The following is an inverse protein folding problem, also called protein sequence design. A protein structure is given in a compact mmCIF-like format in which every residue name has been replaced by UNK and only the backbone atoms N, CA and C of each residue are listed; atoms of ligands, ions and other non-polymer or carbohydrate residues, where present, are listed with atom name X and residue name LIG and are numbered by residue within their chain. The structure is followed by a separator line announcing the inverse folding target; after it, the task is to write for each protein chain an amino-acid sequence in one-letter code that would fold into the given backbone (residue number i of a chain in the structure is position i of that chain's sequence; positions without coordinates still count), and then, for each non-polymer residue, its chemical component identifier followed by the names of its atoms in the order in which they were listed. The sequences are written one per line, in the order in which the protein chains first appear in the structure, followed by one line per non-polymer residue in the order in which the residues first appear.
data_IF_604154383954
#
_entry.id   IF_604154383954
#
_cell.length_a   1.000
_cell.length_b   1.000
_cell.length_c   1.000
_cell.angle_alpha   90.00
_cell.angle_beta   90.00
_cell.angle_gamma   90.00
#
_symmetry.space_group_name_H-M   'P 1'
#
loop_
_entity.id
_entity.type
_entity.pdbx_description
1 polymer ?
#
# COMPACT_ATOMS: atom_id res chain seq x y z
N UNK A 1 -3.16 -37.55 -4.15
CA UNK A 1 -1.82 -36.96 -4.74
C UNK A 1 -1.56 -36.02 -5.23
N UNK A 2 -1.83 -34.95 -4.73
CA UNK A 2 -1.39 -33.32 -4.68
C UNK A 2 -0.90 -33.59 -6.47
N UNK A 3 -1.39 -32.84 -7.22
CA UNK A 3 -0.49 -32.74 -9.00
C UNK A 3 0.41 -32.24 -8.84
N UNK A 4 1.69 -32.57 -9.37
CA UNK A 4 2.67 -32.01 -9.10
C UNK A 4 3.03 -30.88 -9.96
N UNK A 5 2.49 -30.78 -11.10
CA UNK A 5 1.74 -29.35 -11.60
C UNK A 5 1.33 -28.33 -11.18
N UNK A 6 0.14 -28.30 -10.44
CA UNK A 6 -0.52 -27.56 -9.63
C UNK A 6 0.33 -26.64 -8.88
N UNK A 7 1.31 -27.95 -8.18
CA UNK A 7 2.35 -27.07 -7.26
C UNK A 7 3.54 -26.29 -7.73
N UNK A 8 3.84 -26.19 -9.08
CA UNK A 8 4.83 -25.57 -9.88
C UNK A 8 4.60 -24.57 -10.46
N UNK A 9 2.96 -24.55 -10.40
CA UNK A 9 2.13 -23.53 -10.96
C UNK A 9 2.48 -22.12 -10.28
N UNK A 10 1.54 -22.72 -8.79
CA UNK A 10 1.60 -22.04 -7.78
C UNK A 10 2.60 -20.84 -7.23
N UNK A 11 4.04 -21.85 -7.36
CA UNK A 11 5.37 -21.63 -6.47
C UNK A 11 5.79 -20.38 -8.06
N UNK A 12 5.36 -20.30 -8.92
CA UNK A 12 5.33 -19.30 -9.90
C UNK A 12 5.06 -18.39 -9.69
N UNK A 13 3.63 -18.12 -9.55
CA UNK A 13 2.44 -17.03 -9.61
C UNK A 13 2.79 -16.17 -7.83
N UNK A 14 3.80 -17.13 -7.00
CA UNK A 14 3.63 -16.58 -6.27
C UNK A 14 4.74 -15.75 -6.15
N UNK A 15 6.03 -15.73 -6.67
CA UNK A 15 6.78 -15.63 -7.06
C UNK A 15 7.05 -14.29 -7.35
N UNK A 16 6.04 -13.99 -8.87
CA UNK A 16 5.17 -13.28 -9.83
C UNK A 16 5.22 -12.29 -9.06
N UNK A 17 4.38 -12.36 -8.31
CA UNK A 17 3.02 -11.26 -7.34
C UNK A 17 4.14 -10.74 -6.28
N UNK A 18 5.40 -11.55 -6.02
CA UNK A 18 6.24 -10.71 -5.36
C UNK A 18 7.09 -9.86 -5.94
N UNK A 19 7.90 -10.06 -7.22
CA UNK A 19 8.44 -8.90 -8.09
C UNK A 19 7.68 -8.32 -8.20
N UNK A 20 6.68 -8.60 -8.87
CA UNK A 20 5.76 -7.49 -9.42
C UNK A 20 5.87 -5.95 -8.19
N UNK A 21 5.43 -6.55 -7.19
CA UNK A 21 4.82 -5.56 -6.40
C UNK A 21 6.11 -4.81 -5.50
N UNK A 22 7.40 -6.19 -5.52
CA UNK A 22 8.86 -5.00 -5.36
C UNK A 22 8.96 -3.82 -6.36
N UNK A 23 9.41 -4.37 -7.21
CA UNK A 23 9.29 -3.41 -8.49
C UNK A 23 8.38 -2.01 -8.28
N UNK A 24 6.82 -1.93 -8.05
CA UNK A 24 5.54 -1.19 -8.36
C UNK A 24 6.50 -0.17 -7.05
N UNK A 25 6.87 -1.25 -5.94
CA UNK A 25 6.97 -0.28 -4.79
C UNK A 25 8.38 0.41 -4.84
N UNK A 26 9.01 -0.17 -5.25
CA UNK A 26 10.46 0.80 -5.39
C UNK A 26 10.48 1.87 -6.48
N UNK A 27 9.33 1.65 -7.93
CA UNK A 27 9.48 2.88 -9.16
C UNK A 27 8.43 3.57 -8.42
N UNK A 28 7.56 3.18 -7.55
CA UNK A 28 6.50 4.43 -6.80
C UNK A 28 6.77 5.57 -6.67
N UNK A 29 6.69 6.90 -7.69
CA UNK A 29 6.14 8.28 -7.45
C UNK A 29 4.77 8.80 -7.06
N UNK A 30 5.81 9.08 -6.06
CA UNK A 30 4.28 9.85 -5.45
C UNK A 30 3.78 11.31 -5.11
N UNK A 31 4.74 12.09 -6.20
CA UNK A 31 4.83 13.27 -6.50
C UNK A 31 3.23 13.71 -6.46
N UNK A 32 2.19 13.26 -7.35
CA UNK A 32 1.04 13.25 -7.65
C UNK A 32 0.47 13.57 -5.90
N UNK A 33 0.33 12.34 -5.69
CA UNK A 33 -0.40 12.34 -3.66
C UNK A 33 -0.11 13.34 -3.19
N UNK A 34 1.42 14.24 -2.91
CA UNK A 34 2.19 15.17 -2.05
C UNK A 34 1.36 16.89 -3.02
N UNK A 35 1.03 16.41 -4.29
CA UNK A 35 0.35 17.32 -4.96
C UNK A 35 -0.95 17.64 -4.52
N UNK A 36 -1.57 16.57 -4.23
CA UNK A 36 -3.10 16.15 -3.98
C UNK A 36 -3.26 16.88 -2.86
N UNK A 37 -1.99 16.96 -1.66
CA UNK A 37 -2.39 17.23 -0.59
C UNK A 37 -1.85 18.56 -0.22
N UNK A 38 -1.78 19.49 -1.19
CA UNK A 38 -0.93 20.90 -1.06
C UNK A 38 0.09 20.70 -0.30
N UNK A 39 1.24 19.69 -0.57
CA UNK A 39 2.73 19.29 -0.43
C UNK A 39 3.62 20.14 -1.08
N UNK A 40 4.02 21.39 -0.81
CA UNK A 40 5.08 21.60 -1.79
C UNK A 40 6.33 21.07 -2.13
N UNK A 41 6.98 21.31 -3.02
CA UNK A 41 8.66 20.78 -3.16
C UNK A 41 9.39 21.06 -2.31
N UNK A 42 9.19 21.94 -1.65
CA UNK A 42 10.48 22.65 -0.90
C UNK A 42 9.88 22.35 0.46
N UNK A 43 8.65 21.45 0.72
CA UNK A 43 8.43 21.01 2.37
C UNK A 43 9.07 19.67 2.36
N UNK A 44 10.38 19.41 2.28
CA UNK A 44 11.00 18.27 2.61
C UNK A 44 10.70 17.50 3.74
N UNK A 45 10.85 17.63 5.09
CA UNK A 45 9.98 17.08 5.98
C UNK A 45 8.78 16.77 5.75
N UNK A 46 8.39 17.28 5.45
CA UNK A 46 6.44 17.02 5.14
C UNK A 46 6.36 15.98 4.23
N UNK A 47 7.34 16.31 3.08
CA UNK A 47 7.52 15.07 1.50
C UNK A 47 7.91 14.12 2.22
N UNK A 48 8.63 13.84 3.40
CA UNK A 48 9.89 12.59 3.88
C UNK A 48 8.98 11.81 4.34
N UNK A 49 8.27 12.58 5.37
CA UNK A 49 6.64 12.14 6.07
C UNK A 49 5.95 11.31 5.60
N UNK A 50 5.29 12.06 4.62
CA UNK A 50 4.15 11.59 3.70
C UNK A 50 4.53 10.27 2.65
N UNK A 51 5.75 10.06 2.51
CA UNK A 51 6.54 9.05 1.47
C UNK A 51 6.45 7.87 2.66
N UNK A 52 6.83 7.83 3.34
CA UNK A 52 6.59 6.98 4.76
C UNK A 52 5.26 6.54 4.54
N UNK A 53 4.40 7.28 4.38
CA UNK A 53 2.42 7.27 5.20
C UNK A 53 2.10 6.18 3.72
N UNK A 54 2.51 6.75 2.41
CA UNK A 54 2.24 6.12 0.95
C UNK A 54 2.74 5.08 0.76
N UNK A 55 4.25 4.97 1.16
CA UNK A 55 4.70 3.71 1.11
C UNK A 55 3.89 2.42 2.33
N UNK A 56 3.54 2.56 3.02
CA UNK A 56 2.93 1.96 4.28
C UNK A 56 1.21 1.82 3.56
N UNK A 57 0.90 2.44 3.41
CA UNK A 57 -0.63 2.48 2.34
C UNK A 57 -0.60 1.64 1.19
N UNK A 58 0.60 1.65 0.51
CA UNK A 58 0.83 0.13 -0.53
C UNK A 58 1.44 -1.06 -0.16
N UNK A 59 1.73 -1.03 0.91
CA UNK A 59 2.04 -2.51 1.40
C UNK A 59 0.68 -2.70 1.85
N UNK A 60 -0.35 -2.37 2.30
CA UNK A 60 -1.44 -2.42 3.24
C UNK A 60 -2.32 -2.82 1.55
N UNK A 61 -2.19 -2.08 1.10
CA UNK A 61 -3.41 -2.19 -0.40
C UNK A 61 -3.03 -3.06 -0.76
N UNK A 62 -1.86 -3.59 -1.26
CA UNK A 62 -1.21 -4.85 -1.57
C UNK A 62 -1.65 -6.11 -1.19
N UNK A 63 -1.35 -6.36 0.40
CA UNK A 63 -2.39 -6.88 1.36
C UNK A 63 -3.67 -7.45 0.68
N UNK A 64 -4.48 -6.19 0.99
CA UNK A 64 -5.66 -6.37 0.36
C UNK A 64 -6.38 -7.10 -0.70
N UNK A 65 -4.79 -6.94 -1.95
CA UNK A 65 -5.31 -7.43 -3.04
C UNK A 65 -4.73 -9.12 -3.13
N UNK A 66 -3.84 -9.07 -2.14
CA UNK A 66 -3.26 -10.67 -1.83
C UNK A 66 -4.75 -11.25 -1.30
N UNK A 67 -5.05 -10.76 -0.43
CA UNK A 67 -6.62 -11.35 0.13
C UNK A 67 -7.56 -11.85 -0.28
N UNK A 68 -7.72 -11.37 -1.51
CA UNK A 68 -9.19 -11.04 -2.46
C UNK A 68 -8.25 -12.31 -3.27
N UNK A 69 -7.28 -12.65 -3.84
CA UNK A 69 -6.86 -13.25 -5.00
C UNK A 69 -6.50 -14.49 -4.51
N UNK A 70 -5.86 -14.51 -3.05
CA UNK A 70 -4.82 -15.68 -2.75
C UNK A 70 -5.86 -16.13 -1.14
N UNK A 71 -7.15 -16.07 -1.00
CA UNK A 71 -7.47 -15.60 0.36
C UNK A 71 -6.61 -17.17 1.42
N UNK A 72 -5.80 -18.04 0.69
CA UNK A 72 -5.47 -19.38 1.71
C UNK A 72 -4.35 -18.63 2.56
N UNK A 73 -3.44 -18.15 1.17
CA UNK A 73 -1.84 -17.80 1.31
C UNK A 73 -1.42 -16.65 1.66
N UNK A 74 -2.73 -15.73 1.30
CA UNK A 74 -1.82 -14.11 1.25
C UNK A 74 -1.39 -13.90 2.49
N UNK A 75 -1.51 -14.35 3.89
CA UNK A 75 -0.49 -14.07 5.26
C UNK A 75 0.77 -14.68 4.74
N UNK A 76 1.18 -15.40 4.22
CA UNK A 76 2.21 -16.25 4.08
C UNK A 76 2.79 -15.40 2.76
N UNK A 77 2.54 -14.88 1.97
CA UNK A 77 2.94 -13.94 0.57
C UNK A 77 3.66 -12.68 1.09
N UNK A 78 2.39 -12.19 2.23
CA UNK A 78 2.45 -10.61 2.44
C UNK A 78 3.65 -10.93 3.63
N UNK A 79 3.76 -12.07 4.74
CA UNK A 79 4.95 -11.94 5.42
C UNK A 79 6.58 -12.61 4.81
N UNK A 80 6.41 -12.95 3.51
CA UNK A 80 7.94 -13.91 2.56
C UNK A 80 7.58 -11.68 2.43
N UNK A 81 7.17 -11.61 1.53
CA UNK A 81 7.61 -10.34 0.98
C UNK A 81 8.43 -9.12 2.54
N UNK A 82 7.24 -9.04 3.20
CA UNK A 82 8.05 -8.03 4.35
C UNK A 82 9.33 -8.97 5.20
N UNK A 83 9.74 -10.18 4.95
CA UNK A 83 10.82 -10.81 5.39
C UNK A 83 12.08 -10.11 3.90
N UNK A 84 11.88 -10.59 3.31
CA UNK A 84 12.52 -9.81 1.80
C UNK A 84 12.63 -8.41 1.96
N UNK A 85 11.71 -7.31 2.31
CA UNK A 85 12.06 -6.14 2.15
C UNK A 85 13.25 -5.56 3.38
N UNK A 86 12.37 -6.21 4.64
CA UNK A 86 13.82 -5.93 5.62
C UNK A 86 14.64 -6.24 5.32
N UNK A 87 15.63 -7.41 4.49
CA UNK A 87 16.49 -7.73 4.32
C UNK A 87 17.29 -6.59 3.61
N UNK A 88 16.55 -6.61 2.79
CA UNK A 88 16.80 -5.13 1.21
C UNK A 88 17.23 -4.18 2.01
N UNK A 89 16.85 -3.65 3.09
CA UNK A 89 16.58 -2.27 3.73
C UNK A 89 16.07 -2.32 5.43
N UNK A 90 17.55 -2.47 5.85
CA UNK A 90 17.58 -2.56 7.09
C UNK A 90 17.87 -1.36 7.93
N UNK A 91 17.24 -0.57 7.54
CA UNK A 91 17.15 1.05 7.82
C UNK A 91 16.23 1.32 8.94
N UNK A 92 16.14 2.61 9.51
CA UNK A 92 15.16 3.04 10.31
C UNK A 92 14.19 3.43 9.64
N UNK A 93 13.75 3.85 8.41
CA UNK A 93 12.83 4.19 7.36
C UNK A 93 11.84 3.44 7.21
N UNK A 94 12.83 2.26 7.00
CA UNK A 94 12.05 0.82 5.95
C UNK A 94 11.03 0.20 7.49
N UNK A 95 12.12 0.45 8.53
CA UNK A 95 11.00 -0.18 9.98
C UNK A 95 9.54 0.53 10.26
N UNK A 96 9.72 1.89 10.04
CA UNK A 96 8.90 2.58 10.16
C UNK A 96 7.31 2.73 8.66
N UNK A 97 7.85 2.31 7.50
CA UNK A 97 7.35 1.92 6.63
C UNK A 97 6.09 0.78 6.83
N UNK A 98 6.54 -0.20 7.18
CA UNK A 98 6.83 -1.67 7.63
C UNK A 98 5.45 -1.38 8.76
N UNK A 99 5.64 -0.64 9.81
CA UNK A 99 4.82 -0.42 11.00
C UNK A 99 3.71 0.75 10.42
N UNK A 100 3.74 1.53 9.76
CA UNK A 100 2.83 1.99 8.84
C UNK A 100 1.58 1.44 8.08
N UNK A 101 2.58 0.07 7.21
CA UNK A 101 1.24 -0.93 6.30
C UNK A 101 0.37 -1.32 7.47
N UNK A 102 1.34 -2.26 8.79
CA UNK A 102 0.56 -2.55 9.31
C UNK A 102 -0.79 -1.59 10.52
N UNK A 103 -0.72 -0.40 10.54
CA UNK A 103 -1.77 0.69 10.79
C UNK A 103 -2.70 0.85 9.86
N UNK A 104 -2.11 0.88 8.44
CA UNK A 104 -3.08 1.00 7.63
C UNK A 104 -4.12 -0.37 7.17
N UNK A 105 -3.13 -1.55 7.43
CA UNK A 105 -4.35 -3.02 7.01
C UNK A 105 -5.20 -2.94 7.83
N UNK A 106 -4.99 -2.26 9.50
CA UNK A 106 -6.24 -2.34 10.89
C UNK A 106 -6.92 -1.41 10.48
N UNK A 107 -6.82 -0.14 9.48
CA UNK A 107 -8.25 0.84 9.00
C UNK A 107 -8.71 0.09 7.55
N UNK A 108 -7.99 -0.64 6.75
CA UNK A 108 -8.62 -1.21 5.65
C UNK A 108 -9.49 -2.98 6.05
N UNK A 109 -8.75 -3.93 6.92
CA UNK A 109 -9.54 -4.90 7.14
C UNK A 109 -10.73 -5.28 7.09
N UNK A 110 -11.42 -4.24 7.98
CA UNK A 110 -12.98 -4.32 8.43
C UNK A 110 -13.83 -3.86 7.11
N UNK A 111 -13.17 -3.25 6.29
CA UNK A 111 -14.26 -3.16 5.30
C UNK A 111 -13.43 -3.47 3.96
N UNK A 112 -12.61 -4.17 3.84
CA UNK A 112 -11.81 -4.37 2.31
C UNK A 112 -11.88 -2.99 1.70
N UNK A 113 -12.23 -3.28 0.61
CA UNK A 113 -11.79 -2.54 -0.69
C UNK A 113 -13.00 -1.72 -1.26
N UNK A 114 -13.98 -2.03 -0.22
CA UNK A 114 -15.87 -1.38 -0.81
C UNK A 114 -15.52 0.05 -0.21
N UNK A 115 -15.03 0.66 0.99
CA UNK A 115 -14.48 1.90 1.80
C UNK A 115 -13.39 2.10 2.25
N UNK A 116 -12.75 3.19 1.27
CA UNK A 116 -11.33 3.71 1.56
C UNK A 116 -11.40 5.19 2.35
N UNK A 117 -12.75 5.65 3.43
CA UNK A 117 -12.91 6.38 3.66
C UNK A 117 -12.08 7.11 5.16
N UNK A 118 -11.77 5.83 6.30
CA UNK A 118 -11.10 6.13 7.36
C UNK A 118 -9.34 6.30 6.90
N UNK A 119 -9.28 5.73 5.71
CA UNK A 119 -7.94 5.56 5.67
C UNK A 119 -7.25 6.98 4.57
N UNK A 120 -8.84 7.51 4.25
CA UNK A 120 -8.30 8.97 3.60
C UNK A 120 -8.21 10.01 4.40
N UNK A 121 -9.55 9.75 5.40
CA UNK A 121 -9.72 10.90 6.41
C UNK A 121 -8.20 11.08 7.44
N UNK A 122 -7.66 9.48 7.41
CA UNK A 122 -6.15 9.67 8.53
C UNK A 122 -4.65 10.27 7.51
N UNK A 123 -5.05 10.02 6.07
CA UNK A 123 -3.82 10.35 5.26
C UNK A 123 -4.62 12.40 5.11
N UNK A 124 -5.92 12.79 5.49
CA UNK A 124 -6.28 13.89 5.23
C UNK A 124 -5.83 14.88 6.47
N UNK A 125 -5.45 14.09 7.59
CA UNK A 125 -5.30 14.31 9.17
C UNK A 125 -3.78 15.21 8.85
N UNK A 126 -3.13 14.92 7.98
CA UNK A 126 -1.50 15.70 7.74
C UNK A 126 -1.90 17.25 7.47
N UNK A 127 -2.77 17.22 6.47
CA UNK A 127 -3.21 18.40 6.05
C UNK A 127 -4.06 19.36 6.78
N UNK A 128 -2.92 21.12 6.66
CA UNK A 128 -3.92 21.80 7.35
C UNK A 128 -5.16 22.57 6.78
N UNK A 129 -6.22 22.20 7.10
CA UNK A 129 -7.53 22.57 6.02
C UNK A 129 -8.57 22.83 6.74
N UNK A 130 -9.29 23.80 6.85
CA UNK A 130 -11.02 23.78 7.26
C UNK A 130 -11.63 22.98 6.68
N UNK A 131 -12.64 22.56 7.38
CA UNK A 131 -14.06 21.65 7.60
C UNK A 131 -13.56 20.86 6.35
N UNK A 132 -14.75 22.26 5.28
CA UNK A 132 -14.91 21.92 4.01
C UNK A 132 -14.11 21.31 2.85
N UNK A 133 -12.56 22.10 3.04
CA UNK A 133 -11.89 21.34 2.49
C UNK A 133 -11.02 20.20 2.79
N UNK A 134 -11.13 19.72 3.97
CA UNK A 134 -11.04 18.41 5.43
C UNK A 134 -11.89 17.23 3.99
N UNK A 135 -13.09 17.48 4.17
CA UNK A 135 -13.92 16.48 3.19
C UNK A 135 -14.08 16.56 1.60
N UNK A 136 -13.22 18.08 1.31
CA UNK A 136 -13.29 17.56 -0.05
C UNK A 136 -12.02 16.73 -0.40
N UNK A 137 -10.81 16.87 0.14
CA UNK A 137 -9.81 16.15 0.18
C UNK A 137 -9.88 14.79 0.37
N UNK A 138 -10.76 14.32 1.31
CA UNK A 138 -11.15 13.06 1.99
C UNK A 138 -11.88 12.36 0.98
N UNK A 139 -12.37 12.86 -0.26
CA UNK A 139 -13.29 12.31 -1.40
C UNK A 139 -12.11 12.55 -2.31
N UNK A 140 -11.25 13.03 -2.43
CA UNK A 140 -10.44 13.23 -3.55
C UNK A 140 -9.07 12.00 -3.64
N UNK A 141 -8.93 11.98 -2.32
CA UNK A 141 -8.11 10.93 -1.44
C UNK A 141 -8.41 9.47 -1.51
N UNK A 142 -9.88 8.78 -1.42
CA UNK A 142 -10.92 7.92 -1.41
C UNK A 142 -10.82 7.34 -2.95
N UNK A 143 -10.75 8.20 -4.09
CA UNK A 143 -10.61 8.16 -5.64
C UNK A 143 -9.42 7.68 -5.70
N UNK A 144 -8.07 8.20 -4.90
CA UNK A 144 -6.77 8.28 -5.38
C UNK A 144 -6.39 6.82 -4.98
N UNK A 145 -7.12 6.77 -3.66
CA UNK A 145 -6.73 5.09 -3.07
C UNK A 145 -6.84 4.14 -3.83
N UNK A 146 -8.49 4.07 -4.16
CA UNK A 146 -9.37 3.41 -5.09
C UNK A 146 -8.82 2.91 -6.23
N UNK A 147 -8.31 4.10 -7.30
CA UNK A 147 -7.34 3.97 -8.21
C UNK A 147 -5.75 3.16 -8.20
N UNK A 148 -5.13 3.46 -7.17
CA UNK A 148 -3.90 3.00 -6.98
C UNK A 148 -3.98 1.58 -5.97
N UNK A 149 -5.04 0.73 -5.27
CA UNK A 149 -5.77 -0.36 -5.21
C UNK A 149 -6.04 -0.90 -6.31
N UNK A 150 -6.72 -0.38 -7.67
CA UNK A 150 -6.88 -1.01 -9.01
C UNK A 150 -5.38 -1.12 -9.70
N UNK A 151 -4.23 -0.28 -9.47
CA UNK A 151 -2.91 -0.64 -10.57
C UNK A 151 -2.48 -2.23 -9.72
N UNK A 152 -2.42 -1.70 -8.39
CA UNK A 152 -1.67 -2.79 -7.52
C UNK A 152 -2.59 -4.51 -7.97
N UNK A 153 -3.58 -4.45 -7.71
CA UNK A 153 -4.89 -5.03 -7.79
C UNK A 153 -4.22 -5.97 -9.11
N UNK A 154 -4.05 -5.30 -10.44
CA UNK A 154 -3.80 -5.60 -11.42
C UNK A 154 -2.44 -5.96 -11.98
N UNK A 155 -1.56 -5.89 -10.97
CA UNK A 155 -0.27 -6.23 -11.44
C UNK A 155 -0.06 -7.37 -10.25
N UNK A 156 -0.93 -7.87 -9.76
CA UNK A 156 -0.56 -9.17 -9.11
C UNK A 156 0.12 -10.48 -9.30
N UNK A 157 -0.41 -10.49 -10.83
CA UNK A 157 -0.29 -11.28 -11.79
C UNK A 157 -0.39 -10.81 -13.64
#
# INVERSE_FOLDING_TARGET
MQNVAEVFDDKSVVQEALENFAALLEDADFTAELELMGIGRMQFMRRRQMLVEWRGLYMALWRLALSSSFPQDAEHIFATFLHAYRIAHPDKLSARIMERAQQYWGMLQPKGDADFSDVARHLGSFSVQDEKQARSLTLRLVLHIRRAYKIIFDRLI
#
